data_IF_769786446941
#
_entry.id   IF_769786446941
#
_cell.length_a   1.000
_cell.length_b   1.000
_cell.length_c   1.000
_cell.angle_alpha   90.00
_cell.angle_beta   90.00
_cell.angle_gamma   90.00
#
_symmetry.space_group_name_H-M   'P 1'
#
loop_
_entity.id
_entity.type
_entity.pdbx_description
1 polymer ?
#
# COMPACT_ATOMS: atom_id res chain seq x y z
N UNK A 1 -25.48 -38.83 22.69
CA UNK A 1 -24.54 -38.91 21.37
C UNK A 1 -23.86 -38.33 20.19
N UNK A 2 -22.99 -37.23 20.77
CA UNK A 2 -21.61 -37.98 20.27
C UNK A 2 -21.69 -38.25 19.10
N UNK A 3 -20.53 -36.96 17.97
CA UNK A 3 -20.08 -36.88 17.20
C UNK A 3 -19.41 -35.66 16.21
N UNK A 4 -19.01 -34.56 15.77
CA UNK A 4 -17.50 -35.13 16.16
C UNK A 4 -17.09 -34.95 14.87
N UNK A 5 -16.36 -34.00 14.10
CA UNK A 5 -16.29 -33.62 13.03
C UNK A 5 -15.21 -32.66 13.13
N UNK A 6 -13.45 -32.73 13.03
CA UNK A 6 -12.86 -32.47 13.11
C UNK A 6 -12.39 -31.30 11.64
N UNK A 7 -12.39 -29.71 12.04
CA UNK A 7 -11.31 -29.37 10.49
C UNK A 7 -10.81 -29.67 9.80
N UNK A 8 -10.32 -29.62 8.08
CA UNK A 8 -9.25 -29.50 7.58
C UNK A 8 -9.75 -28.67 6.25
N UNK A 9 -8.56 -27.46 6.49
CA UNK A 9 -8.97 -26.38 4.99
C UNK A 9 -7.68 -25.34 5.60
N UNK A 10 -6.76 -25.68 5.43
CA UNK A 10 -5.67 -24.61 5.30
C UNK A 10 -4.22 -25.42 4.80
N UNK A 11 -4.03 -25.98 4.03
CA UNK A 11 -3.02 -26.66 3.26
C UNK A 11 -3.10 -26.32 2.02
N UNK A 12 -3.94 -25.64 1.12
CA UNK A 12 -3.60 -25.80 -0.33
C UNK A 12 -3.19 -24.83 -1.33
N UNK A 13 -2.46 -23.52 -0.39
CA UNK A 13 -1.86 -22.58 -0.78
C UNK A 13 -0.17 -22.62 -1.64
N UNK A 14 0.65 -23.36 -0.84
CA UNK A 14 2.01 -23.88 -0.39
C UNK A 14 2.43 -24.26 -2.02
N UNK A 15 2.09 -25.04 -2.35
CA UNK A 15 2.34 -26.37 -3.61
C UNK A 15 2.61 -25.70 -5.08
N UNK A 16 2.60 -24.28 -4.91
CA UNK A 16 2.44 -23.81 -6.26
C UNK A 16 3.29 -22.67 -7.11
N UNK A 17 4.66 -22.43 -5.99
CA UNK A 17 5.52 -21.48 -5.76
C UNK A 17 6.67 -22.64 -6.48
N UNK A 18 6.88 -23.50 -6.60
CA UNK A 18 7.90 -24.51 -6.89
C UNK A 18 7.98 -25.28 -8.38
N UNK A 19 6.59 -24.60 -9.02
CA UNK A 19 7.07 -25.12 -10.57
C UNK A 19 7.76 -24.00 -11.61
N UNK A 20 8.16 -23.04 -10.65
CA UNK A 20 9.18 -22.14 -12.06
C UNK A 20 10.94 -22.24 -11.70
N UNK A 21 11.07 -22.91 -10.98
CA UNK A 21 12.45 -23.12 -10.69
C UNK A 21 13.18 -24.24 -11.47
N UNK A 22 12.53 -25.15 -12.27
CA UNK A 22 13.04 -25.95 -13.39
C UNK A 22 13.62 -24.91 -14.63
N UNK A 23 12.86 -24.14 -15.10
CA UNK A 23 13.25 -23.23 -16.70
C UNK A 23 14.65 -22.75 -16.56
N UNK A 24 15.37 -22.66 -15.40
CA UNK A 24 16.51 -22.23 -16.02
C UNK A 24 17.29 -22.84 -16.03
N UNK A 25 17.83 -23.70 -16.87
CA UNK A 25 19.03 -24.52 -16.87
C UNK A 25 20.40 -24.00 -16.54
N UNK A 26 20.74 -23.09 -15.89
CA UNK A 26 22.37 -22.60 -14.85
C UNK A 26 23.21 -23.63 -14.40
N UNK A 27 24.32 -23.95 -14.01
CA UNK A 27 25.22 -24.33 -13.37
C UNK A 27 24.34 -23.99 -11.53
N UNK A 28 24.15 -24.96 -10.46
CA UNK A 28 23.39 -25.02 -9.14
C UNK A 28 25.26 -24.02 -8.97
N UNK A 29 25.04 -22.64 -8.44
CA UNK A 29 25.70 -22.17 -7.57
C UNK A 29 25.42 -22.60 -6.33
N UNK A 30 26.87 -22.85 -5.57
CA UNK A 30 26.48 -23.43 -4.09
C UNK A 30 25.92 -22.18 -3.46
N UNK A 31 24.22 -22.21 -2.59
CA UNK A 31 24.06 -21.46 -1.63
C UNK A 31 25.13 -20.98 -0.73
N UNK A 32 25.58 -19.78 -0.94
CA UNK A 32 26.37 -18.96 0.13
C UNK A 32 25.24 -18.24 0.73
N UNK A 33 25.20 -18.70 1.85
CA UNK A 33 24.59 -17.98 3.06
C UNK A 33 25.33 -16.61 3.22
N UNK A 34 25.07 -15.56 2.11
CA UNK A 34 25.91 -14.22 2.61
C UNK A 34 24.82 -13.03 3.74
N UNK A 35 25.19 -13.27 4.83
CA UNK A 35 25.24 -12.34 5.80
C UNK A 35 25.56 -11.25 5.36
N UNK A 36 25.38 -10.40 4.35
CA UNK A 36 26.12 -9.33 3.35
C UNK A 36 26.22 -8.18 4.43
N UNK A 37 25.37 -8.00 5.44
CA UNK A 37 25.72 -7.08 6.70
C UNK A 37 25.40 -7.97 7.93
N UNK A 38 26.43 -7.21 8.96
CA UNK A 38 26.35 -8.43 10.19
C UNK A 38 25.47 -7.61 10.94
N UNK A 39 24.83 -8.29 11.83
CA UNK A 39 23.91 -8.06 12.60
C UNK A 39 24.10 -6.60 13.35
N UNK A 40 24.97 -6.68 13.90
CA UNK A 40 25.39 -5.23 14.70
C UNK A 40 25.86 -4.19 13.95
N UNK A 41 25.83 -3.71 12.71
CA UNK A 41 25.69 -2.74 11.15
C UNK A 41 24.14 -2.58 11.40
N UNK A 42 23.22 -4.03 11.08
CA UNK A 42 21.94 -4.03 10.06
C UNK A 42 21.20 -2.78 11.50
N UNK A 43 21.83 -3.24 13.41
CA UNK A 43 20.80 -2.59 13.92
C UNK A 43 21.38 -1.12 14.42
N UNK A 44 22.81 -0.86 14.36
CA UNK A 44 23.24 0.64 14.39
C UNK A 44 22.36 1.30 13.19
N UNK A 45 22.17 0.79 12.00
CA UNK A 45 21.69 1.45 10.84
C UNK A 45 20.19 1.85 11.06
N UNK A 46 19.26 0.48 11.59
CA UNK A 46 18.06 0.95 11.86
C UNK A 46 17.94 1.77 13.21
N UNK A 47 18.78 2.00 14.02
CA UNK A 47 18.86 2.73 15.25
C UNK A 47 18.74 4.36 14.54
N UNK A 48 19.91 4.80 13.63
CA UNK A 48 19.81 5.84 12.95
C UNK A 48 19.16 6.27 12.08
N UNK A 49 18.18 5.03 11.43
CA UNK A 49 17.08 5.55 10.55
C UNK A 49 15.84 5.71 11.73
N UNK A 50 15.39 5.04 12.65
CA UNK A 50 14.71 5.18 13.56
C UNK A 50 14.52 6.73 14.58
N UNK A 51 15.94 7.14 14.41
CA UNK A 51 16.03 8.56 14.90
C UNK A 51 15.63 9.83 13.60
N UNK A 52 16.31 8.88 12.40
CA UNK A 52 15.74 10.30 11.50
C UNK A 52 14.31 9.80 11.29
N UNK A 53 13.23 8.80 11.40
CA UNK A 53 11.96 8.89 10.79
C UNK A 53 10.84 9.91 12.05
N UNK A 54 11.82 9.60 13.39
CA UNK A 54 11.10 10.57 14.40
C UNK A 54 10.71 11.89 14.30
N UNK A 55 12.19 12.25 13.80
CA UNK A 55 12.65 13.92 13.43
C UNK A 55 11.64 13.90 12.21
N UNK A 56 11.29 13.56 11.29
CA UNK A 56 10.63 13.83 10.01
C UNK A 56 9.16 13.27 10.24
N UNK A 57 8.41 12.30 11.30
CA UNK A 57 7.02 12.21 11.72
C UNK A 57 7.49 11.56 12.87
N UNK A 58 6.64 12.00 13.73
CA UNK A 58 6.30 10.71 14.84
C UNK A 58 5.49 9.70 14.68
N UNK A 59 4.51 9.46 13.62
CA UNK A 59 3.92 8.77 12.92
C UNK A 59 4.53 7.25 12.29
N UNK A 60 5.58 7.61 11.88
CA UNK A 60 6.31 6.48 11.16
C UNK A 60 6.90 5.76 12.23
N UNK A 61 7.08 4.37 11.85
CA UNK A 61 7.27 2.79 12.50
C UNK A 61 8.57 3.21 13.24
N UNK A 62 8.85 2.56 13.91
CA UNK A 62 10.19 2.21 14.46
C UNK A 62 11.00 1.26 13.08
N UNK A 63 11.73 1.24 12.22
CA UNK A 63 12.45 0.05 11.21
C UNK A 63 11.88 -1.12 12.31
N UNK A 64 11.43 -2.06 11.16
CA UNK A 64 11.51 -3.19 11.40
C UNK A 64 13.13 -3.78 10.94
N UNK A 65 13.52 -5.29 11.27
CA UNK A 65 14.28 -5.75 10.26
C UNK A 65 14.60 -6.06 9.25
N UNK A 66 15.28 -5.81 7.91
CA UNK A 66 15.13 -5.79 6.55
C UNK A 66 14.59 -7.37 6.53
N UNK A 67 14.11 -7.60 4.91
CA UNK A 67 13.31 -8.70 4.78
C UNK A 67 14.75 -9.85 4.80
N UNK A 68 14.39 -10.80 5.22
CA UNK A 68 15.52 -11.69 5.37
C UNK A 68 15.45 -12.59 4.28
N UNK A 69 16.69 -12.64 3.65
CA UNK A 69 16.65 -13.62 2.01
C UNK A 69 16.22 -15.02 2.41
N UNK A 70 16.00 -15.53 3.75
CA UNK A 70 15.04 -16.67 3.95
C UNK A 70 14.13 -16.66 3.84
N UNK A 71 13.21 -15.60 3.86
CA UNK A 71 11.83 -15.51 3.85
C UNK A 71 11.03 -15.78 2.86
N UNK A 72 12.25 -15.80 1.39
CA UNK A 72 11.51 -15.77 -0.17
C UNK A 72 12.43 -16.77 -0.75
N UNK A 73 11.61 -17.49 -2.00
CA UNK A 73 12.63 -18.15 -2.54
C UNK A 73 13.82 -17.98 -3.09
N UNK A 74 14.82 -17.93 -3.42
CA UNK A 74 16.16 -18.03 -3.44
C UNK A 74 16.04 -17.52 -4.60
N UNK A 75 16.67 -15.96 -4.61
CA UNK A 75 16.77 -15.59 -6.02
C UNK A 75 15.54 -14.30 -6.37
N UNK A 76 14.77 -13.95 -5.25
CA UNK A 76 13.75 -13.49 -5.24
C UNK A 76 14.13 -12.16 -4.49
N UNK A 77 15.22 -12.08 -4.26
CA UNK A 77 15.84 -11.02 -3.43
C UNK A 77 17.57 -10.69 -3.69
N UNK A 78 17.50 -9.45 -3.88
CA UNK A 78 19.06 -8.97 -3.94
C UNK A 78 19.47 -7.67 -2.87
N UNK A 79 20.63 -8.02 -2.53
CA UNK A 79 21.07 -7.01 -1.59
C UNK A 79 21.88 -5.73 -2.39
N UNK A 80 22.32 -4.84 -1.66
CA UNK A 80 22.57 -3.45 -2.06
C UNK A 80 23.39 -2.96 -1.41
N UNK A 81 24.25 -2.37 -1.43
CA UNK A 81 24.76 -1.58 -0.04
C UNK A 81 26.07 -0.60 -0.73
N UNK A 82 25.87 0.51 0.03
CA UNK A 82 26.91 1.95 -0.37
C UNK A 82 27.60 2.16 0.99
N UNK A 83 28.85 2.18 0.52
CA UNK A 83 29.63 2.27 1.61
C UNK A 83 29.85 4.33 1.26
N UNK A 84 30.24 4.37 2.60
CA UNK A 84 30.61 6.21 3.14
C UNK A 84 32.20 6.20 2.75
N UNK A 85 32.15 7.31 3.22
CA UNK A 85 33.80 7.78 2.92
C UNK A 85 34.29 7.35 4.07
N UNK A 86 33.97 7.37 4.93
CA UNK A 86 34.48 6.68 6.31
C UNK A 86 34.77 5.25 5.77
N UNK A 87 34.69 4.49 5.32
CA UNK A 87 34.62 2.55 4.63
C UNK A 87 33.76 1.93 5.82
N UNK A 88 32.34 2.80 6.52
CA UNK A 88 31.21 1.73 6.72
C UNK A 88 29.87 1.83 6.13
N UNK A 89 29.43 1.12 5.64
CA UNK A 89 28.23 1.38 5.15
C UNK A 89 26.92 2.48 5.31
N UNK A 90 27.21 3.31 4.48
CA UNK A 90 25.99 4.87 4.45
C UNK A 90 24.45 4.47 4.20
N UNK A 91 24.20 3.20 3.50
CA UNK A 91 22.91 2.63 3.49
C UNK A 91 23.13 1.59 3.17
N UNK A 92 22.07 0.84 2.96
CA UNK A 92 21.96 -0.92 2.36
C UNK A 92 20.45 -0.29 1.67
N UNK A 93 19.76 -1.86 1.33
CA UNK A 93 18.65 -2.28 0.38
C UNK A 93 18.39 -3.39 0.47
N UNK A 94 17.43 -3.57 0.13
CA UNK A 94 16.82 -4.82 -0.26
C UNK A 94 16.15 -5.06 -1.47
N UNK A 95 15.94 -5.11 -2.57
CA UNK A 95 15.58 -5.57 -3.58
C UNK A 95 14.37 -7.03 -3.95
N UNK A 96 13.24 -7.24 -3.76
CA UNK A 96 12.68 -7.94 -3.48
C UNK A 96 11.72 -7.70 -5.15
N UNK A 97 11.87 -9.22 -5.83
CA UNK A 97 11.17 -9.29 -6.96
C UNK A 97 9.60 -9.90 -6.20
N UNK A 98 8.90 -9.79 -7.17
CA UNK A 98 7.28 -10.36 -6.29
C UNK A 98 6.26 -10.49 -7.65
N UNK A 99 5.84 -11.30 -8.24
CA UNK A 99 5.06 -11.76 -8.48
C UNK A 99 3.63 -11.73 -8.31
N UNK A 100 2.73 -11.27 -8.83
CA UNK A 100 1.30 -11.11 -8.60
C UNK A 100 0.80 -11.93 -9.06
N UNK A 101 0.21 -13.22 -9.02
CA UNK A 101 -0.44 -13.93 -9.79
C UNK A 101 -2.24 -13.19 -10.28
N UNK A 102 -2.19 -13.78 -11.64
CA UNK A 102 -3.13 -13.52 -12.35
C UNK A 102 -4.30 -13.98 -11.86
N UNK A 103 -5.19 -13.06 -11.44
CA UNK A 103 -6.83 -12.90 -10.79
C UNK A 103 -6.43 -12.83 -9.24
N UNK A 104 -5.50 -12.23 -8.80
CA UNK A 104 -5.54 -11.77 -7.58
C UNK A 104 -6.17 -10.52 -7.67
N UNK A 105 -6.41 -9.79 -6.76
CA UNK A 105 -7.37 -8.94 -6.48
C UNK A 105 -6.12 -7.41 -7.02
N UNK A 106 -4.66 -7.86 -6.11
CA UNK A 106 -3.85 -6.74 -5.89
C UNK A 106 -3.48 -6.56 -7.21
N UNK A 107 -3.84 -6.93 -8.56
CA UNK A 107 -3.38 -6.67 -9.67
C UNK A 107 -4.26 -5.47 -10.26
N UNK A 108 -5.21 -5.23 -9.86
CA UNK A 108 -5.96 -4.37 -9.62
C UNK A 108 -5.66 -2.76 -9.23
N UNK A 109 -4.89 -2.87 -8.31
CA UNK A 109 -3.88 -2.12 -7.60
C UNK A 109 -2.43 -1.90 -8.18
N UNK A 110 -2.06 -2.51 -9.23
CA UNK A 110 -0.69 -2.28 -9.59
C UNK A 110 -0.35 -2.96 -10.88
N UNK A 111 1.31 -3.52 -11.38
CA UNK A 111 1.46 -4.11 -11.92
C UNK A 111 1.89 -5.50 -11.55
N UNK A 112 1.79 -6.65 -12.65
CA UNK A 112 1.98 -7.94 -12.16
C UNK A 112 3.12 -8.72 -11.95
N UNK A 113 4.30 -7.87 -12.10
CA UNK A 113 5.41 -7.83 -11.63
C UNK A 113 5.92 -6.49 -11.18
N UNK A 114 6.67 -6.84 -9.70
CA UNK A 114 6.97 -5.64 -8.97
C UNK A 114 8.43 -5.82 -8.80
N UNK A 115 9.12 -5.01 -8.82
CA UNK A 115 11.12 -4.87 -8.33
C UNK A 115 10.46 -3.68 -6.95
N UNK A 116 10.84 -4.24 -5.58
CA UNK A 116 10.30 -3.43 -5.00
C UNK A 116 11.77 -3.27 -3.90
N UNK A 117 12.19 -2.24 -4.05
CA UNK A 117 13.53 -1.86 -3.09
C UNK A 117 13.10 -1.06 -1.64
N UNK A 118 13.61 -1.56 -0.56
CA UNK A 118 13.53 -1.07 1.61
C UNK A 118 14.92 -0.93 1.12
N UNK A 119 15.24 0.46 1.74
CA UNK A 119 16.35 1.18 1.71
C UNK A 119 16.68 2.00 3.23
N UNK A 120 17.45 1.78 3.99
CA UNK A 120 18.21 1.82 4.92
C UNK A 120 19.52 2.75 5.18
N UNK A 121 18.81 4.19 5.25
CA UNK A 121 19.81 4.72 4.70
C UNK A 121 20.15 5.48 6.54
N UNK A 122 21.85 5.41 6.65
CA UNK A 122 22.51 5.85 8.23
C UNK A 122 22.02 7.47 8.39
N UNK A 123 22.73 8.01 7.10
CA UNK A 123 22.58 10.11 7.66
C UNK A 123 21.37 10.59 7.47
N UNK A 124 21.81 11.46 7.79
CA UNK A 124 20.53 12.54 8.11
C UNK A 124 20.07 13.18 6.83
N UNK A 125 21.02 13.64 5.94
CA UNK A 125 20.62 13.69 4.45
C UNK A 125 20.41 12.32 3.60
N UNK A 126 19.68 11.57 3.10
CA UNK A 126 19.58 10.64 2.91
C UNK A 126 19.68 10.83 1.41
N UNK A 127 20.14 11.87 0.46
CA UNK A 127 19.96 11.85 -1.33
C UNK A 127 21.65 11.35 -1.64
N UNK A 128 22.83 11.27 -1.24
CA UNK A 128 23.77 10.52 -1.64
C UNK A 128 23.84 9.07 -1.23
N UNK A 129 23.48 8.77 -0.09
CA UNK A 129 23.68 6.98 -0.04
C UNK A 129 22.21 6.53 -1.37
N UNK A 130 21.12 7.17 -0.86
CA UNK A 130 19.96 7.01 -1.89
C UNK A 130 20.22 6.96 -3.09
N UNK A 131 20.69 7.90 -3.51
CA UNK A 131 21.64 8.31 -4.91
C UNK A 131 21.93 7.43 -5.62
N UNK A 132 23.01 6.22 -5.18
CA UNK A 132 23.95 5.49 -5.23
C UNK A 132 23.38 4.31 -5.46
N UNK A 133 22.30 4.00 -4.09
CA UNK A 133 21.60 2.75 -4.33
C UNK A 133 20.60 2.52 -5.02
N UNK A 134 19.93 3.87 -5.68
CA UNK A 134 19.01 3.84 -7.32
C UNK A 134 20.45 3.57 -8.14
N UNK A 135 21.29 3.96 -8.51
CA UNK A 135 22.29 3.79 -9.86
C UNK A 135 22.35 2.39 -9.58
N UNK A 136 23.03 1.56 -8.25
CA UNK A 136 22.78 0.14 -8.15
C UNK A 136 21.72 -0.86 -8.79
N UNK A 137 20.33 -0.41 -8.09
CA UNK A 137 19.62 -0.80 -8.46
C UNK A 137 19.00 -0.94 -10.13
N UNK A 138 19.47 0.40 -10.69
CA UNK A 138 18.72 0.61 -12.10
C UNK A 138 19.80 -0.25 -12.76
N UNK A 139 20.86 -0.51 -12.50
CA UNK A 139 21.91 -1.29 -13.03
C UNK A 139 21.50 -2.93 -13.24
N UNK A 140 21.15 -3.09 -11.83
CA UNK A 140 20.52 -4.39 -11.72
C UNK A 140 19.86 -4.64 -12.07
N UNK A 141 18.22 -4.37 -12.51
CA UNK A 141 17.11 -4.19 -13.34
C UNK A 141 17.15 -4.35 -14.94
N UNK A 142 18.58 -3.54 -15.49
CA UNK A 142 18.42 -3.53 -16.94
C UNK A 142 19.37 -5.09 -16.88
N UNK A 143 19.14 -5.77 -16.17
CA UNK A 143 20.19 -7.43 -16.16
C UNK A 143 18.83 -7.92 -16.17
N UNK A 144 17.24 -7.53 -16.09
CA UNK A 144 16.13 -8.15 -15.97
C UNK A 144 15.47 -8.43 -17.29
N UNK A 145 15.52 -9.54 -18.13
CA UNK A 145 14.16 -9.20 -19.20
C UNK A 145 12.75 -9.23 -18.94
N UNK A 146 12.10 -9.55 -17.61
CA UNK A 146 11.30 -9.36 -16.89
C UNK A 146 10.91 -7.43 -16.68
N UNK A 147 11.85 -6.64 -16.43
CA UNK A 147 11.80 -5.84 -16.25
C UNK A 147 11.16 -4.43 -16.96
N UNK A 148 11.73 -4.98 -18.27
CA UNK A 148 11.59 -4.23 -19.66
C UNK A 148 9.71 -4.20 -20.24
N UNK A 149 8.97 -5.32 -19.29
CA UNK A 149 7.59 -5.70 -19.18
C UNK A 149 6.86 -4.28 -19.20
N UNK A 150 5.82 -4.08 -20.26
CA UNK A 150 5.18 -3.04 -19.93
C UNK A 150 4.06 -3.20 -17.95
N UNK A 151 4.00 -4.37 -18.00
CA UNK A 151 3.38 -4.40 -16.88
C UNK A 151 4.08 -5.07 -15.82
N UNK A 152 5.75 -4.33 -15.40
CA UNK A 152 6.58 -4.28 -14.68
C UNK A 152 6.96 -2.62 -13.97
N UNK A 153 7.19 -2.89 -13.06
CA UNK A 153 7.29 -1.34 -12.15
C UNK A 153 8.43 -1.71 -10.95
N UNK A 154 9.17 -0.51 -11.04
CA UNK A 154 10.46 -0.56 -9.75
C UNK A 154 9.50 0.02 -9.10
N UNK A 155 9.67 -0.05 -7.81
CA UNK A 155 8.42 0.04 -6.83
C UNK A 155 9.11 1.12 -5.35
N UNK A 156 8.91 2.09 -4.76
CA UNK A 156 9.79 2.17 -3.21
C UNK A 156 8.72 3.23 -2.73
N UNK A 157 8.77 2.63 -1.40
CA UNK A 157 7.81 3.92 -0.38
C UNK A 157 8.82 4.30 0.22
N UNK A 158 8.60 6.16 0.00
CA UNK A 158 9.18 6.73 1.39
C UNK A 158 8.60 7.50 1.65
N UNK A 159 9.16 8.18 2.96
CA UNK A 159 8.23 8.80 3.87
C UNK A 159 8.17 10.26 3.29
N UNK A 160 6.93 11.03 2.94
CA UNK A 160 6.60 12.07 2.12
C UNK A 160 7.33 13.40 2.70
N UNK A 161 7.67 13.42 4.32
CA UNK A 161 8.33 14.65 4.49
C UNK A 161 9.85 14.39 4.49
N UNK A 162 10.60 13.16 4.02
CA UNK A 162 11.71 13.36 3.44
C UNK A 162 12.14 14.33 1.81
N UNK A 163 12.25 15.45 1.87
CA UNK A 163 12.80 15.69 0.85
C UNK A 163 14.12 15.88 0.04
N UNK A 164 14.77 15.51 0.87
CA UNK A 164 16.53 14.91 0.32
C UNK A 164 16.13 13.44 -0.49
N UNK A 165 15.25 12.86 0.10
CA UNK A 165 15.45 11.38 -0.42
C UNK A 165 14.67 11.51 -1.85
N UNK A 166 13.22 12.53 -1.60
CA UNK A 166 12.45 12.90 -2.67
C UNK A 166 13.02 13.31 -4.17
N UNK A 167 14.04 14.09 -3.71
CA UNK A 167 14.94 14.32 -4.42
C UNK A 167 15.43 13.73 -5.63
N UNK A 168 16.35 12.53 -4.78
CA UNK A 168 17.29 11.26 -5.05
C UNK A 168 16.15 10.40 -6.33
N UNK A 169 15.03 10.44 -5.47
CA UNK A 169 14.03 9.27 -5.94
C UNK A 169 13.50 10.25 -7.62
N UNK A 170 13.28 11.75 -7.62
CA UNK A 170 12.69 11.89 -9.09
C UNK A 170 14.12 12.49 -9.86
N UNK A 171 15.53 12.61 -9.26
CA UNK A 171 16.13 12.42 -10.03
C UNK A 171 16.83 11.54 -11.21
N UNK A 172 15.87 9.85 -10.21
CA UNK A 172 16.01 8.39 -11.34
C UNK A 172 14.56 8.65 -11.97
N UNK A 173 13.98 9.69 -12.06
CA UNK A 173 12.92 8.95 -13.44
C UNK A 173 12.02 8.37 -12.67
N UNK A 174 12.21 8.50 -10.52
CA UNK A 174 10.55 7.75 -10.32
C UNK A 174 9.30 8.92 -10.39
N UNK A 175 8.04 8.32 -10.51
CA UNK A 175 7.15 9.25 -10.39
C UNK A 175 6.12 9.07 -9.27
N UNK A 176 5.99 9.80 -8.13
CA UNK A 176 4.98 9.71 -7.10
C UNK A 176 3.35 9.51 -7.89
N UNK A 177 3.20 7.94 -7.48
CA UNK A 177 1.72 7.60 -7.88
C UNK A 177 0.56 7.65 -6.65
N UNK A 178 0.89 7.33 -5.71
CA UNK A 178 0.26 7.17 -4.27
C UNK A 178 0.75 7.52 -3.14
N UNK A 179 0.04 8.26 -2.48
CA UNK A 179 0.10 8.62 -1.14
C UNK A 179 -0.55 7.76 -0.08
N UNK A 180 0.27 7.64 1.20
CA UNK A 180 -0.28 6.59 2.11
C UNK A 180 -0.89 7.47 3.25
N UNK A 181 -1.76 8.16 3.72
CA UNK A 181 -2.12 8.84 4.42
C UNK A 181 -2.96 8.88 5.61
N UNK A 182 -2.40 9.40 6.54
CA UNK A 182 -3.51 9.02 8.30
C UNK A 182 -4.05 9.86 8.83
N UNK A 183 -4.75 9.36 9.91
CA UNK A 183 -5.33 10.28 10.23
C UNK A 183 -5.33 9.48 12.05
N UNK A 184 -5.50 10.53 13.45
CA UNK A 184 -5.68 10.32 13.98
C UNK A 184 -7.01 10.13 15.03
N UNK A 185 -7.37 9.09 15.41
CA UNK A 185 -8.73 9.35 16.23
C UNK A 185 -9.08 10.81 17.29
N UNK A 186 -10.15 11.16 17.04
CA UNK A 186 -10.58 12.52 17.19
C UNK A 186 -10.33 13.29 16.73
N UNK A 187 -9.31 13.43 15.64
CA UNK A 187 -8.65 14.62 14.67
C UNK A 187 -9.82 15.01 13.99
N UNK A 188 -9.99 16.57 14.26
CA UNK A 188 -11.18 17.64 13.56
C UNK A 188 -11.07 17.56 12.04
N UNK A 189 -11.84 17.28 11.42
CA UNK A 189 -12.31 17.49 9.77
C UNK A 189 -12.21 19.39 10.20
N UNK A 190 -11.50 19.52 8.83
CA UNK A 190 -11.31 21.10 8.34
C UNK A 190 -12.66 21.47 7.34
N UNK A 191 -13.61 21.52 7.80
CA UNK A 191 -14.68 21.36 7.08
C UNK A 191 -16.01 21.32 7.89
N UNK A 192 -16.54 22.65 8.75
CA UNK A 192 -17.77 23.20 9.23
C UNK A 192 -18.69 22.18 8.63
N UNK A 193 -19.46 21.06 9.98
CA UNK A 193 -20.59 20.72 10.06
C UNK A 193 -20.99 20.14 8.57
N UNK A 194 -20.18 18.93 7.83
CA UNK A 194 -21.00 18.11 7.11
C UNK A 194 -21.94 17.44 7.17
N UNK A 195 -22.68 17.89 7.32
CA UNK A 195 -24.47 17.25 7.57
C UNK A 195 -24.69 16.35 6.46
N UNK A 196 -25.40 15.39 6.86
CA UNK A 196 -25.88 14.76 5.89
C UNK A 196 -27.07 15.49 5.19
N UNK A 197 -27.01 15.48 3.93
CA UNK A 197 -28.24 16.30 2.90
C UNK A 197 -29.26 15.56 3.14
N UNK A 198 -30.73 16.43 3.43
CA UNK A 198 -31.88 16.21 4.09
C UNK A 198 -32.52 15.23 3.11
N UNK A 199 -32.36 14.47 1.92
CA UNK A 199 -33.12 13.36 1.07
C UNK A 199 -32.02 12.79 0.71
N UNK A 200 -30.97 12.07 1.60
CA UNK A 200 -30.11 11.32 2.06
C UNK A 200 -29.64 10.51 3.50
N UNK A 201 -30.07 9.32 3.05
CA UNK A 201 -29.73 7.96 3.97
C UNK A 201 -28.46 7.68 3.96
N UNK A 202 -27.70 7.60 5.12
CA UNK A 202 -26.34 7.19 5.49
C UNK A 202 -26.88 5.81 6.51
N UNK A 203 -26.71 4.81 5.90
CA UNK A 203 -26.69 3.49 6.31
C UNK A 203 -25.74 2.03 6.02
N UNK A 204 -25.39 1.28 7.15
CA UNK A 204 -24.71 0.35 6.58
C UNK A 204 -25.21 -0.22 5.45
N UNK A 205 -24.76 -1.14 4.59
CA UNK A 205 -24.56 -2.07 3.60
C UNK A 205 -24.85 -3.48 3.82
N UNK A 206 -25.58 -3.75 3.34
CA UNK A 206 -26.15 -5.50 3.46
C UNK A 206 -25.81 -6.14 2.22
N UNK A 207 -26.18 -7.33 2.64
CA UNK A 207 -25.84 -8.44 1.15
C UNK A 207 -26.84 -8.26 0.27
N UNK A 208 -27.81 -7.73 0.37
CA UNK A 208 -28.47 -7.09 -0.52
C UNK A 208 -28.25 -6.10 -1.80
N UNK A 209 -27.39 -5.07 -1.05
CA UNK A 209 -26.56 -4.11 -2.01
C UNK A 209 -25.11 -4.35 -2.86
N UNK A 210 -25.40 -5.73 -2.99
CA UNK A 210 -23.59 -6.43 -3.38
C UNK A 210 -23.94 -5.70 -4.75
N UNK A 211 -24.47 -5.50 -6.03
CA UNK A 211 -24.67 -4.78 -6.89
C UNK A 211 -24.47 -3.81 -7.21
N UNK A 212 -24.65 -2.93 -6.47
CA UNK A 212 -24.90 -1.31 -6.22
C UNK A 212 -23.57 -0.91 -5.88
N UNK A 213 -22.99 -1.99 -4.70
CA UNK A 213 -21.73 -1.44 -3.96
C UNK A 213 -20.55 -2.15 -4.72
N UNK A 214 -20.76 -2.85 -5.42
CA UNK A 214 -19.96 -3.20 -6.51
C UNK A 214 -19.19 -2.42 -7.38
N UNK A 215 -20.37 -1.80 -8.45
CA UNK A 215 -20.61 -0.85 -8.84
C UNK A 215 -19.72 0.98 -8.55
N UNK A 216 -20.05 1.09 -7.50
CA UNK A 216 -19.84 1.97 -6.18
C UNK A 216 -18.10 1.91 -6.68
N UNK A 217 -17.73 0.07 -6.13
CA UNK A 217 -15.87 0.17 -5.92
C UNK A 217 -15.51 0.61 -7.30
N UNK A 218 -16.17 -0.03 -7.98
CA UNK A 218 -15.68 0.13 -9.55
C UNK A 218 -15.42 1.38 -10.06
N UNK A 219 -16.27 2.24 -9.73
CA UNK A 219 -16.25 3.95 -9.49
C UNK A 219 -15.06 4.33 -9.21
N UNK A 220 -14.36 3.68 -8.39
CA UNK A 220 -12.96 4.21 -7.86
C UNK A 220 -12.26 3.95 -8.72
N UNK A 221 -12.13 2.79 -8.79
CA UNK A 221 -11.11 1.76 -9.54
C UNK A 221 -11.27 2.68 -11.29
N UNK A 222 -12.14 2.76 -11.88
CA UNK A 222 -11.94 3.59 -13.10
C UNK A 222 -11.47 4.42 -12.67
N UNK A 223 -11.85 5.65 -11.87
CA UNK A 223 -11.26 6.73 -11.94
C UNK A 223 -9.56 7.02 -10.96
N UNK A 224 -9.15 6.15 -10.59
CA UNK A 224 -8.10 6.37 -10.08
C UNK A 224 -7.06 5.44 -11.22
N UNK A 225 -7.49 4.30 -12.15
CA UNK A 225 -7.09 3.85 -13.63
C UNK A 225 -6.20 5.40 -14.56
N UNK A 226 -7.16 6.34 -14.17
CA UNK A 226 -6.91 7.53 -14.93
C UNK A 226 -5.31 7.76 -14.58
N UNK A 227 -5.02 7.77 -13.35
CA UNK A 227 -4.03 8.43 -12.63
C UNK A 227 -2.57 7.69 -11.92
N UNK A 228 -3.10 6.25 -12.62
CA UNK A 228 -1.67 5.32 -12.75
C UNK A 228 -1.86 4.38 -11.41
N UNK A 229 -2.96 4.87 -10.33
CA UNK A 229 -3.07 4.17 -9.60
C UNK A 229 -3.76 2.89 -9.75
N UNK A 230 -4.14 2.17 -10.10
CA UNK A 230 -5.48 1.43 -10.88
C UNK A 230 -4.88 0.78 -12.03
N UNK A 231 -5.07 -0.57 -12.30
CA UNK A 231 -4.70 -0.91 -13.56
C UNK A 231 -5.92 -1.83 -14.16
N UNK A 232 -7.19 -1.06 -14.94
CA UNK A 232 -8.65 -2.40 -15.83
C UNK A 232 -8.49 -3.26 -16.44
N UNK A 233 -8.56 -4.23 -15.57
CA UNK A 233 -8.19 -5.74 -16.02
C UNK A 233 -9.58 -6.22 -16.13
N UNK A 234 -9.37 -7.25 -17.45
CA UNK A 234 -10.81 -8.07 -17.63
C UNK A 234 -11.51 -8.95 -16.40
N UNK A 235 -10.72 -9.32 -15.50
CA UNK A 235 -11.07 -9.80 -14.40
C UNK A 235 -11.36 -8.90 -12.84
N UNK A 236 -11.28 -7.48 -13.29
CA UNK A 236 -11.50 -6.54 -11.98
C UNK A 236 -12.66 -6.95 -11.55
N UNK A 237 -13.87 -6.71 -12.29
CA UNK A 237 -15.25 -6.20 -11.53
C UNK A 237 -15.51 -7.70 -10.70
N UNK A 238 -15.03 -9.11 -11.27
CA UNK A 238 -15.57 -10.28 -10.91
C UNK A 238 -14.94 -10.33 -9.20
N UNK A 239 -12.88 -9.74 -9.31
CA UNK A 239 -12.53 -10.16 -7.69
C UNK A 239 -12.91 -8.86 -6.93
N UNK A 240 -13.58 -7.54 -7.50
CA UNK A 240 -14.23 -6.60 -6.35
C UNK A 240 -15.46 -7.19 -6.36
N UNK A 241 -16.23 -7.47 -6.73
CA UNK A 241 -17.53 -8.38 -6.78
C UNK A 241 -17.21 -9.30 -5.68
N UNK A 242 -16.25 -10.34 -5.97
CA UNK A 242 -15.79 -12.03 -4.78
C UNK A 242 -15.65 -10.48 -3.52
N UNK A 243 -14.65 -9.53 -3.37
CA UNK A 243 -14.12 -9.60 -2.11
C UNK A 243 -15.11 -7.85 -1.58
N UNK A 244 -16.55 -7.54 -2.47
CA UNK A 244 -16.81 -6.81 -1.59
C UNK A 244 -18.63 -8.01 -1.01
N UNK A 245 -18.49 -9.01 -1.74
CA UNK A 245 -19.08 -9.88 -0.97
C UNK A 245 -19.03 -10.07 0.47
N UNK A 246 -17.48 -10.47 0.48
CA UNK A 246 -17.18 -11.04 1.90
C UNK A 246 -16.99 -10.23 2.89
N UNK A 247 -16.93 -8.64 2.53
CA UNK A 247 -16.92 -7.56 3.60
C UNK A 247 -18.53 -7.46 3.23
N UNK A 248 -19.52 -7.35 2.72
CA UNK A 248 -20.58 -7.29 3.61
C UNK A 248 -21.19 -8.82 4.16
N UNK A 249 -20.41 -9.45 4.39
CA UNK A 249 -20.96 -10.97 5.31
C UNK A 249 -20.18 -10.74 6.62
N UNK A 250 -19.72 -9.77 6.64
CA UNK A 250 -19.13 -9.42 8.49
C UNK A 250 -19.76 -9.15 9.20
N UNK A 251 -19.44 -9.35 10.36
CA UNK A 251 -20.67 -9.82 11.68
C UNK A 251 -20.60 -8.20 12.40
N UNK A 252 -19.95 -7.22 11.68
CA UNK A 252 -20.15 -5.88 11.95
C UNK A 252 -19.54 -5.25 10.53
N UNK A 253 -20.61 -4.32 10.64
CA UNK A 253 -20.49 -3.53 9.35
C UNK A 253 -18.93 -2.00 9.49
N UNK A 254 -18.82 -2.87 7.54
CA UNK A 254 -17.79 -1.98 7.79
C UNK A 254 -17.44 -0.97 6.28
N UNK A 255 -18.96 -1.31 5.71
CA UNK A 255 -18.81 -0.48 4.58
C UNK A 255 -20.37 0.56 4.87
N UNK A 256 -20.44 1.35 4.60
CA UNK A 256 -21.93 2.20 5.03
C UNK A 256 -22.11 3.24 3.47
N UNK A 257 -23.04 3.74 3.00
CA UNK A 257 -23.59 3.69 1.75
C UNK A 257 -24.68 4.41 1.98
N UNK A 258 -24.70 5.73 1.06
CA UNK A 258 -25.18 6.82 0.82
C UNK A 258 -26.82 6.20 -0.17
N UNK A 259 -28.11 6.79 0.39
CA UNK A 259 -28.70 6.02 -0.65
C UNK A 259 -29.80 7.49 -0.69
N UNK A 260 -30.13 7.86 -1.79
CA UNK A 260 -30.84 8.90 -2.28
C UNK A 260 -32.10 8.16 -3.25
N UNK A 261 -33.41 8.31 -3.05
CA UNK A 261 -34.42 8.23 -3.84
C UNK A 261 -34.28 6.66 -4.00
N UNK A 262 -34.13 5.31 -3.43
CA UNK A 262 -34.03 4.19 -3.35
C UNK A 262 -32.48 3.50 -3.92
N UNK A 263 -31.87 4.89 -4.23
CA UNK A 263 -30.19 4.21 -5.11
C UNK A 263 -29.58 4.93 -4.63
N UNK A 264 -28.26 3.52 -4.71
CA UNK A 264 -26.84 3.98 -3.70
C UNK A 264 -26.13 5.32 -4.58
N UNK A 265 -25.82 6.01 -3.82
CA UNK A 265 -25.11 7.31 -4.39
C UNK A 265 -23.67 7.77 -4.19
N UNK A 266 -23.14 6.64 -3.53
CA UNK A 266 -22.05 7.20 -2.58
C UNK A 266 -21.62 5.46 -1.24
N UNK A 267 -20.23 5.17 -1.06
CA UNK A 267 -20.09 4.38 -0.51
C UNK A 267 -18.79 5.12 0.39
N UNK A 268 -18.34 4.40 1.11
CA UNK A 268 -17.17 4.47 2.45
C UNK A 268 -16.95 2.65 2.73
N UNK A 269 -16.03 2.68 2.61
CA UNK A 269 -15.71 1.33 2.44
C UNK A 269 -14.26 1.23 3.78
N UNK A 270 -14.50 0.36 4.67
CA UNK A 270 -13.38 0.28 6.01
C UNK A 270 -12.89 -1.16 6.33
N UNK A 271 -11.65 -1.72 5.68
CA UNK A 271 -10.99 -2.85 6.59
C UNK A 271 -10.78 -2.88 8.09
N UNK A 272 -11.60 -3.66 8.51
CA UNK A 272 -11.44 -3.63 10.23
C UNK A 272 -9.76 -4.35 10.12
N UNK A 273 -9.48 -4.40 11.87
CA UNK A 273 -7.61 -4.47 11.94
C UNK A 273 -7.48 -5.45 11.31
N UNK A 274 -7.67 -6.93 11.96
CA UNK A 274 -7.48 -8.42 11.37
C UNK A 274 -7.50 -8.14 10.19
N UNK A 275 -8.35 -7.17 9.08
CA UNK A 275 -7.89 -7.53 7.68
C UNK A 275 -6.97 -6.56 7.31
N UNK A 276 -6.60 -5.28 8.56
CA UNK A 276 -5.59 -4.42 8.00
C UNK A 276 -3.96 -4.42 8.39
N UNK A 277 -4.12 -5.45 8.72
CA UNK A 277 -2.51 -6.24 9.50
C UNK A 277 -1.54 -5.67 8.14
N UNK A 278 -1.59 -5.84 6.67
CA UNK A 278 -0.86 -6.01 5.84
C UNK A 278 0.00 -4.51 5.82
N UNK A 279 -1.04 -3.51 6.31
CA UNK A 279 -0.85 -2.19 6.48
C UNK A 279 -0.41 -1.80 7.54
N UNK A 280 -0.76 -2.25 8.72
CA UNK A 280 -0.26 -1.50 9.83
C UNK A 280 0.96 -1.03 10.48
N UNK A 281 2.03 -1.91 10.21
CA UNK A 281 3.39 -1.55 9.89
C UNK A 281 3.93 -0.29 9.68
N UNK A 282 3.07 0.25 8.42
CA UNK A 282 3.45 1.68 7.65
C UNK A 282 3.18 2.50 9.36
N UNK A 283 2.90 2.70 10.24
CA UNK A 283 2.82 3.34 11.67
C UNK A 283 3.18 2.88 12.50
N UNK A 284 3.38 3.52 13.19
CA UNK A 284 4.13 2.99 15.23
C UNK A 284 2.57 2.06 15.29
N UNK A 285 2.99 1.50 16.64
CA UNK A 285 1.72 0.31 17.27
C UNK A 285 0.72 1.07 17.58
N UNK A 286 -0.54 0.74 16.45
CA UNK A 286 -1.82 1.40 17.43
C UNK A 286 -2.71 0.59 16.77
N UNK A 287 -4.21 0.45 17.24
CA UNK A 287 -4.83 -0.39 16.93
C UNK A 287 -5.31 0.28 15.34
N UNK A 288 -5.29 0.15 14.21
CA UNK A 288 -5.50 0.37 12.83
C UNK A 288 -6.70 0.15 11.96
N UNK A 289 -7.05 0.61 11.29
CA UNK A 289 -7.89 0.32 10.43
C UNK A 289 -7.63 0.91 8.79
N UNK A 290 -7.76 0.32 7.92
CA UNK A 290 -7.49 0.93 6.33
C UNK A 290 -8.79 1.32 5.65
N UNK A 291 -9.00 2.56 5.68
CA UNK A 291 -10.17 2.88 4.77
C UNK A 291 -9.92 2.63 3.25
N UNK A 292 -10.13 1.74 2.54
CA UNK A 292 -10.16 1.13 1.31
C UNK A 292 -10.61 1.46 0.23
N UNK A 293 -11.87 1.99 0.39
CA UNK A 293 -12.44 2.84 -0.69
C UNK A 293 -13.45 3.87 -0.13
N UNK A 294 -13.71 5.47 -0.99
CA UNK A 294 -14.50 6.34 -0.77
C UNK A 294 -14.97 6.71 -2.14
N UNK A 295 -16.46 6.96 -2.61
CA UNK A 295 -16.87 7.06 -3.92
C UNK A 295 -18.17 7.64 -4.12
N UNK A 296 -18.44 9.03 -4.11
CA UNK A 296 -19.53 9.80 -4.66
C UNK A 296 -19.91 9.87 -6.21
N UNK A 297 -20.60 9.48 -6.57
CA UNK A 297 -21.46 9.33 -7.57
C UNK A 297 -20.80 10.64 -8.23
N UNK A 298 -20.42 11.05 -9.97
CA UNK A 298 -20.20 12.28 -10.48
C UNK A 298 -21.38 13.13 -10.12
N UNK A 299 -22.30 13.25 -10.99
CA UNK A 299 -23.71 13.90 -10.29
C UNK A 299 -23.88 14.16 -9.24
N UNK A 300 -23.80 13.73 -8.07
CA UNK A 300 -24.00 13.62 -6.24
C UNK A 300 -22.77 14.80 -5.97
N UNK A 301 -21.96 14.58 -6.34
CA UNK A 301 -20.34 15.58 -6.22
C UNK A 301 -20.86 17.03 -5.54
N UNK A 302 -20.26 17.88 -4.69
CA UNK A 302 -20.40 19.49 -4.82
C UNK A 302 -21.34 19.57 -3.33
N UNK A 303 -22.56 18.69 -3.11
CA UNK A 303 -23.09 18.83 -2.48
C UNK A 303 -22.91 18.34 -0.66
N UNK A 304 -21.38 18.15 -0.59
CA UNK A 304 -21.12 17.96 1.06
C UNK A 304 -21.53 16.66 1.56
N UNK A 305 -21.76 15.48 0.77
CA UNK A 305 -22.42 14.19 0.53
C UNK A 305 -20.80 13.48 0.88
N UNK A 306 -19.89 13.74 0.24
CA UNK A 306 -18.60 13.10 0.45
C UNK A 306 -17.88 12.92 1.98
N UNK A 307 -17.85 14.37 2.26
CA UNK A 307 -17.60 14.69 3.20
C UNK A 307 -18.75 13.92 5.08
N UNK A 308 -19.85 13.90 4.84
CA UNK A 308 -20.83 13.45 5.81
C UNK A 308 -21.08 12.24 5.49
N UNK A 309 -20.72 11.28 4.54
CA UNK A 309 -20.08 9.65 4.63
C UNK A 309 -18.84 9.45 5.11
N UNK A 310 -17.59 10.67 5.32
CA UNK A 310 -16.32 9.99 6.05
C UNK A 310 -16.45 10.52 6.95
N UNK A 311 -17.44 12.21 7.56
CA UNK A 311 -17.39 11.95 9.08
C UNK A 311 -18.53 10.70 9.56
N UNK A 312 -19.42 10.04 8.99
CA UNK A 312 -20.19 8.94 9.47
C UNK A 312 -19.09 7.58 9.98
N UNK A 313 -18.64 7.65 8.72
CA UNK A 313 -17.41 6.22 9.21
C UNK A 313 -16.04 6.68 10.04
N UNK A 314 -15.76 8.03 10.52
CA UNK A 314 -15.01 8.32 11.35
C UNK A 314 -15.62 8.03 12.81
N UNK A 315 -16.73 8.89 13.14
CA UNK A 315 -17.99 9.07 14.08
C UNK A 315 -17.74 7.28 14.64
N UNK A 316 -18.27 6.52 13.80
CA UNK A 316 -17.96 4.81 14.08
C UNK A 316 -16.65 4.36 14.26
N UNK A 317 -15.40 4.54 13.96
CA UNK A 317 -14.21 4.18 14.03
C UNK A 317 -14.00 4.53 15.37
N UNK A 318 -14.22 5.76 15.29
CA UNK A 318 -13.77 6.29 16.90
C UNK A 318 -14.45 5.86 18.19
N UNK A 319 -15.81 5.47 17.78
CA UNK A 319 -16.38 5.03 19.00
C UNK A 319 -15.78 3.33 18.87
N UNK A 320 -15.75 2.49 17.90
CA UNK A 320 -14.95 1.65 18.17
C UNK A 320 -13.51 1.30 18.60
N UNK A 321 -12.69 2.10 18.99
CA UNK A 321 -11.24 2.44 19.67
C UNK A 321 -10.51 1.89 18.66
N UNK A 322 -10.74 2.16 17.64
CA UNK A 322 -9.88 2.49 16.28
C UNK A 322 -8.68 3.82 16.15
N UNK A 323 -7.66 3.73 16.90
CA UNK A 323 -6.69 4.75 17.11
C UNK A 323 -6.07 5.52 16.10
N UNK A 324 -6.00 4.66 14.74
CA UNK A 324 -5.14 5.28 13.50
C UNK A 324 -6.34 4.94 12.38
N UNK A 325 -6.20 5.63 11.51
CA UNK A 325 -6.88 4.88 9.63
C UNK A 325 -6.02 5.63 9.01
N UNK A 326 -5.32 4.53 8.44
CA UNK A 326 -5.00 4.50 7.34
C UNK A 326 -5.76 4.46 5.86
N UNK A 327 -5.35 5.40 4.75
CA UNK A 327 -5.73 5.16 3.15
C UNK A 327 -4.83 5.36 2.23
N UNK A 328 -4.83 4.85 1.15
CA UNK A 328 -4.31 5.53 -0.60
C UNK A 328 -4.84 6.12 -0.96
N UNK A 329 -4.50 7.06 -1.80
CA UNK A 329 -4.91 7.95 -2.87
C UNK A 329 -4.37 8.35 -3.59
N UNK A 330 -4.83 8.14 -5.24
CA UNK A 330 -3.76 8.59 -6.34
C UNK A 330 -3.09 10.02 -6.16
N UNK A 331 -1.78 10.13 -6.40
CA UNK A 331 -1.09 11.70 -6.14
C UNK A 331 -1.36 12.29 -7.03
N UNK A 332 -1.46 11.98 -8.09
CA UNK A 332 -2.11 13.07 -9.34
C UNK A 332 -3.70 13.26 -9.11
N UNK A 333 -4.36 12.80 -8.44
CA UNK A 333 -5.92 13.13 -8.47
C UNK A 333 -6.37 14.04 -7.85
N UNK A 334 -6.24 14.86 -8.74
CA UNK A 334 -6.65 16.44 -8.15
C UNK A 334 -7.85 16.74 -6.85
N UNK A 335 -9.05 15.91 -7.09
CA UNK A 335 -9.86 15.78 -5.99
C UNK A 335 -9.42 15.25 -4.66
N UNK A 336 -8.62 14.10 -5.00
CA UNK A 336 -8.43 13.52 -3.28
C UNK A 336 -7.26 13.75 -2.73
N UNK A 337 -6.44 14.48 -2.96
CA UNK A 337 -5.70 15.14 -2.24
C UNK A 337 -6.36 16.26 -1.10
N UNK A 338 -6.64 17.23 -2.03
CA UNK A 338 -7.40 18.39 -0.97
C UNK A 338 -9.10 17.96 -0.49
N UNK A 339 -9.31 16.74 -0.82
CA UNK A 339 -10.15 16.31 0.03
C UNK A 339 -10.05 15.24 1.47
N UNK A 340 -8.87 14.46 0.94
CA UNK A 340 -8.29 13.98 2.57
C UNK A 340 -7.92 14.93 3.59
N UNK A 341 -7.17 15.62 2.83
CA UNK A 341 -6.66 16.67 3.42
C UNK A 341 -7.55 17.57 4.60
N UNK A 342 -9.08 17.93 4.09
CA UNK A 342 -9.99 18.28 4.68
C UNK A 342 -10.91 17.52 5.80
N UNK A 343 -10.59 16.32 5.43
CA UNK A 343 -11.08 15.18 6.30
C UNK A 343 -10.33 14.65 7.48
N UNK A 344 -9.10 15.64 7.12
CA UNK A 344 -8.37 15.66 8.79
C UNK A 344 -6.61 14.67 8.15
N UNK A 345 -7.07 13.79 6.71
CA UNK A 345 -5.60 13.21 7.02
C UNK A 345 -4.86 13.57 6.31
N UNK A 346 -3.12 13.39 6.32
CA UNK A 346 -2.18 14.12 6.29
C UNK A 346 -1.05 13.10 5.67
N UNK A 347 -0.53 13.19 4.57
CA UNK A 347 0.77 12.59 4.06
C UNK A 347 1.67 11.62 5.13
N UNK A 348 1.70 10.20 4.86
CA UNK A 348 2.94 10.10 5.67
C UNK A 348 3.60 9.36 4.73
N UNK A 349 3.49 8.47 3.94
CA UNK A 349 4.24 7.64 3.12
C UNK A 349 4.04 7.81 0.91
N UNK A 350 4.90 8.03 0.50
CA UNK A 350 4.59 8.52 -1.23
C UNK A 350 5.28 6.86 -1.67
N UNK A 351 4.66 6.33 -2.69
CA UNK A 351 4.74 5.29 -3.24
C UNK A 351 5.39 5.77 -4.54
N UNK A 352 6.58 5.56 -4.57
CA UNK A 352 7.71 5.87 -6.09
C UNK A 352 7.15 4.59 -6.73
N UNK A 353 7.27 5.08 -8.07
CA UNK A 353 7.67 4.08 -9.14
C UNK A 353 8.39 4.38 -10.60
N UNK A 354 8.94 3.54 -11.25
CA UNK A 354 9.07 3.09 -12.67
C UNK A 354 8.73 2.52 -13.85
N UNK A 355 8.35 2.87 -14.32
CA UNK A 355 7.22 1.78 -15.00
C UNK A 355 7.43 1.88 -17.18
N UNK A 356 7.97 0.84 -17.38
CA UNK A 356 8.17 0.24 -16.82
C UNK A 356 9.92 -0.38 -15.93
N UNK A 357 9.81 -1.38 -15.47
CA UNK A 357 10.83 -1.31 -14.35
C UNK A 357 12.08 -0.69 -14.55
N UNK A 358 12.93 -0.72 -15.75
CA UNK A 358 14.06 -0.55 -16.22
C UNK A 358 13.98 0.72 -16.69
N UNK A 359 12.98 1.54 -16.72
CA UNK A 359 12.85 2.80 -17.20
C UNK A 359 13.39 4.04 -16.12
N UNK A 360 14.00 3.27 -14.83
CA UNK A 360 14.52 4.19 -13.84
C UNK A 360 16.19 4.24 -14.59
N UNK A 361 16.09 5.95 -13.97
CA UNK A 361 17.08 5.87 -14.82
C UNK A 361 18.98 6.66 -13.70
#
# INVERSE_FOLDING_TARGET
MVLGGTGRGHESQVEDATQWADAAGGPRAEARQVSWVTPDVLDDINEAVGRRWRDLDPMLPVPCDLPEACDLPEGCTVPLEVTGDNGRPAGVGVCRHQHVPAGALEQVWGTAARFILTPRLRELDAYPALDELLGQWRDHLAGLPEADNEDAAAMIEWPSRDISGVNALLKHGMQAITVTAVRLAGRAMGVADADTPADVVIREAGPDDLDAVTELEMGVIRFDAYFGAAILRPAAEALVREATRKALAWRQAWVWVAERSERLVGLVHVLPPDESAWIAGMTGPATTAYLQSMFVGPDERGGGLGAALVKHAHDELDARGISITLLHHAQLNPLSGPFWSRMGYRPLWTGFQSRPAVALR
#
